data_IF_740316860040
#
_entry.id   IF_740316860040
#
_cell.length_a   1.000
_cell.length_b   1.000
_cell.length_c   1.000
_cell.angle_alpha   90.00
_cell.angle_beta   90.00
_cell.angle_gamma   90.00
#
_symmetry.space_group_name_H-M   'P 1'
#
loop_
_entity.id
_entity.type
_entity.pdbx_description
1 polymer ?
#
# COMPACT_ATOMS: atom_id res chain seq x y z
N UNK A 1 -1.96 5.25 -12.17
CA UNK A 1 -1.13 4.81 -13.28
C UNK A 1 -1.48 3.01 -13.30
N UNK A 2 -1.97 3.11 -14.72
CA UNK A 2 -2.08 1.53 -14.98
C UNK A 2 -0.80 1.15 -15.75
N UNK A 3 -0.61 0.03 -15.43
CA UNK A 3 0.39 -0.65 -16.80
C UNK A 3 2.10 0.64 -16.68
N UNK A 4 2.86 1.20 -16.26
CA UNK A 4 3.71 1.97 -16.25
C UNK A 4 3.47 3.33 -16.67
N UNK A 5 2.37 3.76 -16.85
CA UNK A 5 2.48 4.89 -17.73
C UNK A 5 1.52 5.78 -17.05
N UNK A 6 1.33 7.09 -17.48
CA UNK A 6 0.68 8.13 -17.28
C UNK A 6 -1.10 7.59 -17.67
N UNK A 7 -1.68 7.86 -16.75
CA UNK A 7 -3.57 7.49 -17.12
C UNK A 7 -3.81 8.76 -18.06
N UNK A 8 -3.32 9.79 -18.44
CA UNK A 8 -3.76 11.11 -19.50
C UNK A 8 -3.23 10.69 -20.36
N UNK A 9 -1.94 10.49 -20.68
CA UNK A 9 -1.24 10.87 -21.70
C UNK A 9 0.34 9.66 -21.80
N UNK A 10 -0.22 8.47 -21.45
CA UNK A 10 0.27 7.54 -22.09
C UNK A 10 2.12 7.50 -21.60
N UNK A 11 2.56 8.50 -21.16
CA UNK A 11 4.04 8.61 -21.04
C UNK A 11 4.62 7.89 -19.91
N UNK A 12 5.71 7.52 -19.78
CA UNK A 12 6.47 6.72 -19.12
C UNK A 12 7.13 7.53 -17.43
N UNK A 13 6.51 6.74 -16.62
CA UNK A 13 6.69 6.73 -14.95
C UNK A 13 7.49 6.65 -14.44
N UNK A 14 8.67 7.58 -13.47
CA UNK A 14 10.24 7.53 -13.32
C UNK A 14 9.77 7.40 -11.59
N UNK A 15 10.26 6.99 -10.74
CA UNK A 15 10.54 7.07 -9.21
C UNK A 15 11.54 8.19 -9.34
N UNK A 16 11.43 9.41 -8.38
CA UNK A 16 12.17 10.52 -8.00
C UNK A 16 12.15 10.91 -6.78
N UNK A 17 12.88 10.91 -5.70
CA UNK A 17 12.63 11.62 -4.19
C UNK A 17 12.29 12.68 -4.47
N UNK A 18 11.12 13.07 -3.99
CA UNK A 18 10.75 14.97 -4.08
C UNK A 18 9.88 14.83 -2.92
N UNK A 19 9.59 15.78 -1.63
CA UNK A 19 8.90 16.52 -0.78
C UNK A 19 7.90 16.70 -1.64
N UNK A 20 6.55 16.14 -1.24
CA UNK A 20 5.10 15.58 -1.51
C UNK A 20 3.98 16.18 -0.05
N UNK A 21 2.92 16.74 -0.37
CA UNK A 21 2.32 16.22 0.62
C UNK A 21 1.35 14.80 -0.05
N UNK A 22 1.81 14.36 1.26
CA UNK A 22 1.12 13.14 1.70
C UNK A 22 -0.12 13.02 2.91
N UNK A 23 -1.20 12.81 2.39
CA UNK A 23 -2.45 12.36 3.40
C UNK A 23 -1.81 10.73 3.82
N UNK A 24 -1.88 10.61 5.43
CA UNK A 24 -1.83 9.64 6.52
C UNK A 24 -2.94 8.43 6.36
N UNK A 25 -3.49 8.24 5.13
CA UNK A 25 -4.55 7.41 4.84
C UNK A 25 -3.97 5.95 5.20
N UNK A 26 -3.18 5.68 5.42
CA UNK A 26 -2.54 4.24 6.65
C UNK A 26 -3.21 4.47 7.99
N UNK A 27 -3.12 5.64 8.67
CA UNK A 27 -3.63 5.61 9.55
C UNK A 27 -5.63 5.16 9.52
N UNK A 28 -6.00 5.13 8.82
CA UNK A 28 -7.46 5.01 8.80
C UNK A 28 -7.63 3.78 7.86
N UNK A 29 -6.70 2.68 7.77
CA UNK A 29 -7.00 1.44 6.82
C UNK A 29 -8.15 0.43 7.58
N UNK A 30 -7.86 0.19 8.86
CA UNK A 30 -8.75 -0.45 9.87
C UNK A 30 -9.78 -0.07 9.51
N UNK A 31 -9.96 1.38 10.00
CA UNK A 31 -11.57 1.80 9.94
C UNK A 31 -12.54 1.53 8.61
N UNK A 32 -11.64 1.92 7.36
CA UNK A 32 -11.88 1.68 6.26
C UNK A 32 -12.57 0.19 5.66
N UNK A 33 -11.66 -0.33 6.19
CA UNK A 33 -12.34 -2.08 6.10
C UNK A 33 -13.14 -2.50 6.76
N UNK A 34 -13.47 -2.09 8.19
CA UNK A 34 -14.51 -2.28 9.09
C UNK A 34 -15.79 -2.04 7.88
N UNK A 35 -15.71 -0.29 7.75
CA UNK A 35 -16.74 0.18 7.63
C UNK A 35 -17.58 0.07 6.07
N UNK A 36 -16.43 -0.68 5.65
CA UNK A 36 -17.37 -1.23 4.09
C UNK A 36 -17.73 -2.63 4.06
N UNK A 37 -18.35 -3.47 5.04
CA UNK A 37 -19.16 -4.03 5.88
C UNK A 37 -20.24 -3.76 5.56
N UNK A 38 -20.87 -2.53 6.14
CA UNK A 38 -21.94 -1.92 6.70
C UNK A 38 -22.38 -1.39 5.52
N UNK A 39 -22.01 -1.24 4.26
CA UNK A 39 -21.68 -0.24 3.11
C UNK A 39 -22.89 -1.66 2.16
N UNK A 40 -24.03 -1.46 1.61
CA UNK A 40 -25.16 -1.69 0.53
C UNK A 40 -24.65 -1.57 -0.74
N UNK A 41 -22.87 -1.93 -0.70
CA UNK A 41 -22.51 -1.80 -2.25
C UNK A 41 -22.09 -3.21 -2.86
N UNK A 42 -22.34 -3.27 -4.23
CA UNK A 42 -22.14 -4.57 -4.79
C UNK A 42 -20.38 -5.68 -4.08
N UNK A 43 -20.66 -6.67 -4.07
CA UNK A 43 -19.78 -7.33 -3.58
C UNK A 43 -18.58 -7.16 -4.27
N UNK A 44 -18.72 -7.41 -5.58
CA UNK A 44 -17.20 -7.33 -6.60
C UNK A 44 -16.32 -5.71 -6.11
N UNK A 45 -17.38 -4.60 -5.96
CA UNK A 45 -16.59 -3.27 -5.78
C UNK A 45 -16.11 -3.61 -4.17
N UNK A 46 -16.90 -4.14 -3.20
CA UNK A 46 -16.16 -4.09 -2.12
C UNK A 46 -14.75 -5.14 -2.12
N UNK A 47 -14.77 -5.90 -2.74
CA UNK A 47 -13.39 -7.26 -2.96
C UNK A 47 -12.52 -6.37 -3.83
N UNK A 48 -12.72 -5.38 -4.67
CA UNK A 48 -12.12 -5.05 -5.53
C UNK A 48 -11.39 -3.42 -4.26
N UNK A 49 -11.59 -3.15 -3.36
CA UNK A 49 -11.31 -2.34 -1.90
C UNK A 49 -10.77 -3.23 -1.00
N UNK A 50 -10.78 -4.14 -0.44
CA UNK A 50 -10.27 -5.02 0.05
C UNK A 50 -8.76 -5.28 -0.24
N UNK A 51 -8.83 -5.74 -1.71
CA UNK A 51 -7.93 -6.13 -2.06
C UNK A 51 -6.55 -5.22 -2.48
N UNK A 52 -7.21 -3.57 -2.83
CA UNK A 52 -6.41 -2.81 -2.89
C UNK A 52 -5.76 -2.27 -1.73
N UNK A 53 -7.01 -2.09 -0.22
CA UNK A 53 -6.50 -1.88 0.89
C UNK A 53 -5.25 -3.27 1.34
N UNK A 54 -4.95 -4.19 1.06
CA UNK A 54 -4.35 -5.55 0.73
C UNK A 54 -3.53 -5.46 2.24
N UNK A 55 -4.31 -5.45 3.53
CA UNK A 55 -3.76 -5.94 4.85
C UNK A 55 -3.61 -7.02 4.69
N UNK A 56 -1.82 -7.15 5.34
CA UNK A 56 -1.06 -8.32 5.58
C UNK A 56 -0.57 -8.21 6.80
N UNK A 57 -0.93 -9.73 7.62
CA UNK A 57 -0.76 -9.93 8.77
C UNK A 57 1.17 -10.73 8.81
N UNK A 58 2.39 -10.35 8.97
CA UNK A 58 3.41 -10.76 9.31
C UNK A 58 4.18 -10.59 9.98
N UNK A 59 4.83 -11.86 10.49
CA UNK A 59 5.61 -11.95 11.91
C UNK A 59 6.71 -11.11 11.65
N UNK A 60 7.33 -9.60 12.23
CA UNK A 60 8.30 -8.95 12.14
C UNK A 60 9.43 -9.95 12.65
N UNK A 61 10.88 -10.42 12.13
CA UNK A 61 11.96 -10.55 12.82
C UNK A 61 13.04 -9.67 12.86
N UNK A 62 13.78 -9.37 13.84
CA UNK A 62 14.85 -8.57 13.72
C UNK A 62 16.03 -9.41 13.30
N UNK A 63 17.20 -9.43 12.24
CA UNK A 63 18.03 -10.04 12.42
C UNK A 63 19.09 -8.95 13.04
N UNK A 64 19.65 -9.65 14.16
CA UNK A 64 21.44 -8.61 14.58
C UNK A 64 22.38 -9.16 13.22
N UNK A 65 23.08 -8.44 12.77
CA UNK A 65 24.65 -8.69 11.97
C UNK A 65 25.41 -8.66 13.09
N UNK A 66 26.20 -9.51 13.22
CA UNK A 66 27.27 -9.32 14.30
C UNK A 66 28.40 -9.23 13.67
N UNK A 67 29.04 -8.00 13.68
CA UNK A 67 30.28 -8.06 12.27
C UNK A 67 31.40 -8.22 13.27
N UNK A 68 31.60 -9.72 12.66
CA UNK A 68 32.74 -10.48 13.24
C UNK A 68 34.13 -9.68 12.63
N UNK A 69 35.03 -8.94 12.82
CA UNK A 69 36.29 -8.46 12.37
C UNK A 69 36.73 -9.79 12.52
N UNK A 70 37.07 -10.78 11.06
CA UNK A 70 38.53 -10.83 11.19
C UNK A 70 39.77 -10.49 11.26
N UNK A 71 40.98 -11.60 11.44
CA UNK A 71 42.17 -11.02 12.30
C UNK A 71 43.33 -11.35 11.25
#
# INVERSE_FOLDING_TARGET
MIDGVSERGGHPVYRKPMKQWVLKITEYADQLLADLDDLDWPESLKDMQRNWIGRSEGPKFHLMLIMRKEK
#
